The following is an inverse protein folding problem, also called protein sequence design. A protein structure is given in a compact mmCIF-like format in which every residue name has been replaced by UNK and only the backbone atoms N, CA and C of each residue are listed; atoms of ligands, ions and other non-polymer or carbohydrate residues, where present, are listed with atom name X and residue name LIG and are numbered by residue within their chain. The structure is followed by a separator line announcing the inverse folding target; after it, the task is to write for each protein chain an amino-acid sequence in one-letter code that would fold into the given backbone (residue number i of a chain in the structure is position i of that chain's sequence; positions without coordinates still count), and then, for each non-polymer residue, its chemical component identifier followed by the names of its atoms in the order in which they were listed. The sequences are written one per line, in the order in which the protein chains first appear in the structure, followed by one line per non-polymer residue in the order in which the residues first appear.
data_IF_385425240335
#
_entry.id   IF_385425240335
#
_cell.length_a   1.000
_cell.length_b   1.000
_cell.length_c   1.000
_cell.angle_alpha   90.00
_cell.angle_beta   90.00
_cell.angle_gamma   90.00
#
_symmetry.space_group_name_H-M   'P 1'
#
loop_
_entity.id
_entity.type
_entity.pdbx_description
1 polymer ?
#
# COMPACT_ATOMS: atom_id res chain seq x y z
N UNK A 1 38.41 12.67 -29.50
CA UNK A 1 38.71 13.89 -29.90
C UNK A 1 38.33 14.68 -28.26
N UNK A 2 39.19 14.44 -26.91
CA UNK A 2 38.69 14.98 -25.72
C UNK A 2 38.46 16.63 -25.56
N UNK A 3 36.78 16.99 -25.61
CA UNK A 3 36.94 18.50 -25.76
C UNK A 3 37.37 18.77 -24.11
N UNK A 4 38.52 19.89 -24.39
CA UNK A 4 39.04 20.49 -22.69
C UNK A 4 37.97 20.81 -21.98
N UNK A 5 38.11 20.28 -20.65
CA UNK A 5 37.23 20.60 -19.59
C UNK A 5 37.06 22.08 -19.34
N UNK A 6 37.88 22.88 -19.41
CA UNK A 6 38.13 24.02 -18.80
C UNK A 6 37.18 25.29 -20.17
N UNK A 7 37.36 24.64 -21.27
CA UNK A 7 36.49 25.52 -21.77
C UNK A 7 35.21 24.96 -21.97
N UNK A 8 34.67 24.14 -21.46
CA UNK A 8 33.51 23.88 -20.76
C UNK A 8 32.33 24.81 -19.28
N UNK A 9 33.62 24.70 -19.02
CA UNK A 9 33.34 25.77 -17.43
C UNK A 9 33.34 27.06 -17.82
N UNK A 10 33.61 27.59 -18.48
CA UNK A 10 33.86 28.68 -18.66
C UNK A 10 32.54 29.36 -19.93
N UNK A 11 32.21 28.32 -20.37
CA UNK A 11 30.88 28.36 -21.35
C UNK A 11 29.75 28.51 -20.07
N UNK A 12 29.48 27.41 -19.47
CA UNK A 12 28.72 27.30 -18.33
C UNK A 12 28.53 28.58 -17.40
N UNK A 13 29.52 29.01 -17.13
CA UNK A 13 29.96 30.08 -16.31
C UNK A 13 28.70 31.33 -16.56
N UNK A 14 28.73 31.61 -18.22
CA UNK A 14 27.76 32.81 -18.62
C UNK A 14 26.84 32.61 -18.89
N UNK A 15 26.27 31.38 -19.16
CA UNK A 15 24.60 30.56 -18.75
C UNK A 15 23.67 31.00 -17.87
N UNK A 16 22.30 31.61 -18.20
CA UNK A 16 21.31 30.92 -17.21
C UNK A 16 21.55 30.02 -16.17
N UNK A 17 21.16 29.86 -14.94
CA UNK A 17 20.76 28.50 -14.27
C UNK A 17 20.20 27.50 -14.75
N UNK A 18 18.93 27.54 -15.52
CA UNK A 18 17.78 26.42 -16.31
C UNK A 18 19.03 26.25 -17.55
N UNK A 19 19.65 26.69 -18.15
CA UNK A 19 20.43 26.51 -19.23
C UNK A 19 21.53 25.80 -18.89
N UNK A 20 22.15 25.58 -17.58
CA UNK A 20 23.87 25.15 -17.07
C UNK A 20 23.27 23.65 -16.71
N UNK A 21 21.55 23.57 -16.04
CA UNK A 21 20.79 22.06 -15.97
C UNK A 21 20.70 21.62 -16.97
N UNK A 22 20.03 21.97 -18.18
CA UNK A 22 19.98 21.37 -19.34
C UNK A 22 21.18 21.18 -20.14
N UNK A 23 22.07 21.62 -19.93
CA UNK A 23 23.73 21.29 -21.02
C UNK A 23 24.03 20.45 -19.89
N UNK A 24 24.83 20.41 -18.83
CA UNK A 24 24.74 19.64 -17.69
C UNK A 24 24.45 18.18 -18.12
N UNK A 25 22.71 18.13 -18.38
CA UNK A 25 22.06 16.80 -18.36
C UNK A 25 22.63 16.39 -19.96
N UNK A 26 22.41 16.97 -20.93
CA UNK A 26 23.06 16.49 -22.26
C UNK A 26 24.41 16.19 -22.18
N UNK A 27 25.71 16.89 -21.73
CA UNK A 27 26.67 16.72 -21.43
C UNK A 27 26.96 15.55 -20.88
N UNK A 28 26.64 14.87 -19.57
CA UNK A 28 26.30 13.99 -18.64
C UNK A 28 25.96 12.77 -19.79
N UNK A 29 25.50 12.74 -20.93
CA UNK A 29 24.80 12.06 -22.16
C UNK A 29 25.80 12.01 -23.11
N UNK A 30 26.10 12.90 -23.62
CA UNK A 30 27.17 13.01 -24.81
C UNK A 30 28.89 12.31 -24.14
N UNK A 31 29.05 12.10 -23.21
CA UNK A 31 30.57 11.30 -22.92
C UNK A 31 30.38 9.89 -22.42
N UNK A 32 29.32 9.73 -21.71
CA UNK A 32 29.25 8.67 -21.07
C UNK A 32 27.95 7.75 -21.57
N UNK A 33 27.39 8.12 -22.78
CA UNK A 33 26.64 7.31 -23.09
C UNK A 33 26.98 5.37 -22.70
N UNK A 34 27.54 4.79 -23.06
CA UNK A 34 28.37 3.70 -22.43
C UNK A 34 28.28 3.48 -21.23
N UNK A 35 28.89 4.51 -20.62
CA UNK A 35 29.20 4.08 -19.03
C UNK A 35 28.17 4.55 -17.89
N UNK A 36 27.04 5.15 -18.16
CA UNK A 36 25.96 5.53 -17.61
C UNK A 36 24.52 4.65 -17.81
N UNK A 37 24.92 3.92 -18.55
CA UNK A 37 23.62 2.85 -18.67
C UNK A 37 22.85 2.13 -17.61
N UNK A 38 23.56 1.97 -16.51
CA UNK A 38 23.24 1.48 -15.58
C UNK A 38 22.50 2.21 -14.31
N UNK A 39 22.85 3.35 -14.39
CA UNK A 39 22.16 4.47 -13.58
C UNK A 39 21.20 5.09 -14.36
N UNK A 40 20.91 5.29 -15.57
CA UNK A 40 19.81 5.28 -16.57
C UNK A 40 18.86 4.45 -15.71
N UNK A 41 18.69 3.10 -15.55
CA UNK A 41 17.67 2.32 -14.67
C UNK A 41 16.98 2.95 -14.00
N UNK A 42 17.89 3.13 -12.55
CA UNK A 42 17.09 3.68 -11.41
C UNK A 42 16.71 5.24 -11.99
N UNK A 43 17.18 5.48 -13.28
CA UNK A 43 16.03 7.03 -13.65
C UNK A 43 14.93 6.65 -14.36
N UNK A 44 14.39 5.22 -14.39
CA UNK A 44 13.50 4.86 -15.29
C UNK A 44 11.42 5.66 -15.06
N UNK A 45 11.02 5.62 -15.85
CA UNK A 45 9.79 5.97 -15.66
C UNK A 45 8.85 5.39 -14.54
N UNK A 46 9.64 3.90 -13.99
CA UNK A 46 9.25 3.26 -12.94
C UNK A 46 9.55 4.33 -11.92
N UNK A 47 10.68 4.47 -11.82
CA UNK A 47 11.45 5.09 -10.63
C UNK A 47 11.04 6.47 -10.07
N UNK A 48 10.71 7.18 -11.62
CA UNK A 48 10.50 8.73 -11.69
C UNK A 48 8.44 8.33 -11.05
N UNK A 49 7.83 8.15 -11.29
CA UNK A 49 6.69 7.75 -10.56
C UNK A 49 6.84 7.32 -9.16
N UNK A 50 7.32 6.60 -8.64
CA UNK A 50 7.74 6.19 -7.45
C UNK A 50 8.44 7.11 -6.79
N UNK A 51 8.79 8.41 -7.33
CA UNK A 51 9.45 9.52 -6.87
C UNK A 51 8.64 10.61 -6.72
N UNK A 52 7.74 10.93 -7.61
CA UNK A 52 6.65 11.62 -7.70
C UNK A 52 7.52 13.08 -8.49
N UNK A 53 8.14 12.37 -9.37
CA UNK A 53 9.04 13.25 -10.20
C UNK A 53 8.41 13.41 -11.59
N UNK A 54 7.28 14.50 -11.99
CA UNK A 54 6.80 14.87 -12.98
C UNK A 54 7.40 15.14 -14.16
N UNK A 55 8.43 16.36 -13.53
CA UNK A 55 9.57 16.55 -14.75
C UNK A 55 10.58 16.08 -15.00
N UNK A 56 10.72 14.55 -14.65
CA UNK A 56 11.72 13.74 -14.66
C UNK A 56 11.09 12.97 -16.03
N UNK A 57 9.46 12.40 -16.09
CA UNK A 57 8.43 11.90 -16.81
C UNK A 57 8.18 12.39 -18.02
N UNK A 58 8.36 13.96 -17.80
CA UNK A 58 8.40 15.07 -19.19
C UNK A 58 9.38 14.90 -19.80
N UNK A 59 11.61 15.05 -19.27
CA UNK A 59 12.35 15.11 -19.58
C UNK A 59 12.54 13.94 -20.65
N UNK A 60 11.77 12.74 -19.68
CA UNK A 60 12.02 11.20 -20.70
C UNK A 60 11.20 10.90 -21.99
N UNK A 61 10.01 11.65 -21.84
CA UNK A 61 9.24 11.47 -23.14
C UNK A 61 9.64 12.77 -23.93
N UNK A 62 10.45 13.80 -23.91
CA UNK A 62 11.05 14.61 -24.36
C UNK A 62 12.45 14.05 -25.06
N UNK A 63 13.25 12.99 -24.52
CA UNK A 63 14.44 13.02 -24.41
C UNK A 63 14.75 12.22 -25.90
N UNK A 64 13.86 11.77 -26.54
CA UNK A 64 13.55 10.94 -27.93
C UNK A 64 14.61 9.32 -27.64
N UNK A 65 14.81 9.11 -26.51
CA UNK A 65 14.96 7.61 -25.99
C UNK A 65 14.36 6.73 -25.98
N UNK A 66 14.39 5.38 -26.10
CA UNK A 66 13.66 4.29 -26.14
C UNK A 66 13.05 4.59 -24.75
N UNK A 67 11.70 4.13 -24.80
CA UNK A 67 10.80 4.77 -23.14
C UNK A 67 10.49 3.07 -23.24
N UNK A 68 11.28 2.36 -21.81
CA UNK A 68 10.77 1.63 -20.88
C UNK A 68 9.87 1.98 -19.82
N UNK A 69 8.58 1.09 -19.26
CA UNK A 69 8.18 0.91 -18.37
C UNK A 69 7.35 0.12 -18.19
N UNK A 70 7.09 -0.56 -16.66
CA UNK A 70 5.99 -1.46 -16.35
C UNK A 70 4.98 -1.20 -15.57
N UNK A 71 3.82 -2.24 -14.89
CA UNK A 71 3.01 -1.80 -14.43
C UNK A 71 3.73 -1.06 -12.84
N UNK A 72 4.80 -1.49 -12.54
CA UNK A 72 5.43 -0.53 -11.05
C UNK A 72 5.21 1.27 -11.36
N UNK A 73 4.84 1.19 -12.63
CA UNK A 73 5.18 3.16 -12.92
C UNK A 73 3.56 3.57 -12.14
N UNK A 74 2.21 2.81 -12.44
CA UNK A 74 0.98 3.46 -12.04
C UNK A 74 1.07 2.56 -10.66
N UNK A 75 0.93 1.33 -10.71
CA UNK A 75 0.91 0.91 -9.38
C UNK A 75 0.99 1.28 -8.00
N UNK A 76 2.63 1.88 -8.08
CA UNK A 76 3.62 2.31 -7.46
C UNK A 76 2.84 3.77 -6.80
N UNK A 77 2.47 4.42 -8.23
CA UNK A 77 2.23 5.91 -7.70
C UNK A 77 0.83 6.17 -7.16
N UNK A 78 -0.18 4.61 -7.28
CA UNK A 78 -1.49 4.84 -6.87
C UNK A 78 -1.41 3.80 -5.21
N UNK A 79 0.03 3.48 -5.15
CA UNK A 79 0.48 3.21 -3.57
C UNK A 79 0.80 4.10 -2.93
N UNK A 80 1.86 5.17 -3.55
CA UNK A 80 2.42 6.30 -2.61
C UNK A 80 1.91 7.44 -2.93
N UNK A 81 -0.01 7.23 -3.45
CA UNK A 81 -0.64 8.63 -3.56
C UNK A 81 -0.52 9.68 -4.17
N UNK A 82 0.43 9.47 -5.49
CA UNK A 82 0.89 10.69 -6.40
C UNK A 82 -0.30 10.85 -7.29
N UNK A 83 -1.00 11.16 -7.20
CA UNK A 83 -2.07 11.99 -8.21
C UNK A 83 -1.57 12.57 -9.77
N UNK A 84 -0.50 13.37 -9.35
CA UNK A 84 0.30 14.12 -10.56
C UNK A 84 0.79 13.32 -11.23
N UNK A 85 1.53 11.95 -10.90
CA UNK A 85 2.07 11.16 -11.49
C UNK A 85 0.77 10.35 -12.36
N UNK A 86 -0.36 10.01 -11.78
CA UNK A 86 -1.22 9.13 -12.36
C UNK A 86 -2.24 10.26 -13.33
N UNK A 87 -2.30 11.39 -13.83
CA UNK A 87 -2.85 12.39 -14.20
C UNK A 87 -1.59 12.27 -15.60
N UNK A 88 -0.39 12.40 -14.97
CA UNK A 88 0.54 12.72 -16.11
C UNK A 88 0.86 11.36 -17.15
N UNK A 89 0.76 10.24 -16.36
CA UNK A 89 0.42 8.74 -16.83
C UNK A 89 -0.82 9.13 -17.96
N UNK A 90 -2.01 9.42 -17.19
CA UNK A 90 -3.39 9.20 -18.13
C UNK A 90 -2.98 10.34 -19.65
N UNK A 91 -2.14 11.56 -19.19
CA UNK A 91 -2.59 12.52 -20.35
C UNK A 91 -1.18 12.37 -21.29
N UNK A 92 -0.27 11.53 -20.83
CA UNK A 92 1.05 11.41 -21.28
C UNK A 92 0.63 10.35 -23.33
N UNK A 93 -0.06 9.70 -22.89
CA UNK A 93 -0.56 9.89 -24.61
C UNK A 93 -0.08 7.92 -24.80
N UNK A 94 1.27 7.88 -23.80
CA UNK A 94 1.65 6.14 -23.47
C UNK A 94 1.10 5.05 -23.39
N UNK A 95 1.31 4.00 -23.55
CA UNK A 95 0.11 2.82 -22.39
C UNK A 95 0.59 2.76 -21.39
N UNK A 96 -0.60 3.03 -20.78
CA UNK A 96 -1.32 2.77 -19.44
C UNK A 96 -1.02 1.15 -19.17
N UNK A 97 -0.28 0.66 -18.26
CA UNK A 97 0.08 -0.43 -17.84
C UNK A 97 -0.18 -0.34 -16.12
N UNK A 98 -1.45 -1.49 -15.91
CA UNK A 98 -1.51 -1.83 -13.84
C UNK A 98 -2.25 -2.76 -13.63
N UNK A 99 -2.04 -3.19 -12.66
CA UNK A 99 -2.55 -4.52 -11.84
C UNK A 99 -3.75 -4.36 -10.91
N UNK A 100 -4.39 -4.84 -9.96
CA UNK A 100 -5.46 -4.62 -9.20
C UNK A 100 -4.30 -4.36 -7.96
N UNK A 101 -3.20 -4.31 -7.72
CA UNK A 101 -2.11 -3.92 -6.72
C UNK A 101 -2.56 -2.23 -6.95
N UNK A 102 -2.84 -1.22 -7.82
CA UNK A 102 -2.78 0.10 -7.66
C UNK A 102 -4.36 0.25 -6.90
N UNK A 103 -5.41 -0.45 -6.85
CA UNK A 103 -6.30 0.16 -6.20
C UNK A 103 -6.30 -0.94 -4.72
N UNK A 104 -5.68 -2.08 -5.05
CA UNK A 104 -5.37 -2.98 -3.54
C UNK A 104 -4.50 -2.31 -2.55
N UNK A 105 -3.47 -1.34 -3.29
CA UNK A 105 -2.40 -0.48 -1.96
C UNK A 105 -2.93 0.31 -2.21
N UNK A 106 -3.55 1.40 -2.78
CA UNK A 106 -3.89 2.51 -1.99
C UNK A 106 -5.06 2.10 -1.30
N UNK A 107 -5.74 1.17 -1.14
CA UNK A 107 -6.79 0.88 0.32
C UNK A 107 -5.93 0.53 1.25
N UNK A 108 -4.64 -0.38 0.92
CA UNK A 108 -3.60 -0.59 2.25
C UNK A 108 -3.44 0.66 2.75
N UNK A 109 -3.06 1.86 1.99
CA UNK A 109 -2.11 3.12 2.64
C UNK A 109 -3.62 3.81 2.96
N UNK A 110 -4.47 3.89 2.88
CA UNK A 110 -5.87 4.55 3.02
C UNK A 110 -5.65 5.99 2.50
N UNK A 111 -5.80 5.70 1.01
CA UNK A 111 -5.74 6.57 0.00
C UNK A 111 -7.34 6.92 -0.43
N UNK A 112 -8.10 7.23 0.07
CA UNK A 112 -9.79 7.43 -0.67
C UNK A 112 -9.80 8.52 -1.31
N UNK A 113 -8.69 9.26 -2.07
CA UNK A 113 -8.11 10.37 -2.73
C UNK A 113 -7.90 9.43 -4.64
N UNK A 114 -6.92 8.50 -4.32
CA UNK A 114 -6.51 7.69 -5.16
C UNK A 114 -7.56 7.02 -5.53
N UNK A 115 -8.40 6.10 -4.89
CA UNK A 115 -9.85 5.69 -5.23
C UNK A 115 -10.68 6.08 -5.95
N UNK A 116 -10.95 7.38 -5.25
CA UNK A 116 -11.79 8.10 -5.89
C UNK A 116 -11.00 8.60 -7.56
N UNK A 117 -9.64 8.58 -7.84
CA UNK A 117 -9.14 9.28 -8.71
C UNK A 117 -9.34 8.13 -10.07
N UNK A 118 -8.95 6.45 -9.61
CA UNK A 118 -9.40 5.55 -10.22
C UNK A 118 -10.81 5.35 -11.03
N UNK A 119 -11.77 5.88 -9.67
CA UNK A 119 -13.31 5.51 -10.35
C UNK A 119 -13.24 6.29 -11.39
N UNK A 120 -13.04 7.65 -11.18
CA UNK A 120 -13.31 8.95 -11.91
C UNK A 120 -12.68 8.97 -13.33
N UNK A 121 -11.36 7.87 -13.30
CA UNK A 121 -10.05 8.32 -14.32
C UNK A 121 -11.11 7.76 -15.77
N UNK A 122 -11.79 7.07 -15.91
CA UNK A 122 -12.48 6.66 -17.43
C UNK A 122 -11.73 5.35 -17.24
N UNK A 123 -10.76 4.72 -17.14
CA UNK A 123 -9.80 3.43 -16.89
C UNK A 123 -10.76 2.32 -16.34
N UNK A 124 -9.93 0.64 -16.97
CA UNK A 124 -10.95 -0.09 -16.01
C UNK A 124 -9.77 -0.14 -14.76
N UNK A 125 -10.88 -0.61 -14.39
CA UNK A 125 -11.14 -0.78 -12.72
C UNK A 125 -10.75 -2.63 -12.63
N UNK A 126 -9.18 -2.20 -11.44
CA UNK A 126 -9.01 -3.97 -11.04
C UNK A 126 -8.56 -3.51 -9.44
N UNK A 127 -9.33 -4.92 -9.15
CA UNK A 127 -9.39 -4.83 -7.47
C UNK A 127 -9.37 -6.02 -7.05
N UNK A 128 -8.90 -6.58 -6.10
CA UNK A 128 -9.43 -8.03 -5.43
C UNK A 128 -9.57 -7.89 -3.73
N UNK A 129 -10.12 -9.17 -3.48
CA UNK A 129 -10.44 -8.77 -1.61
C UNK A 129 -9.63 -8.75 -1.06
N UNK A 130 -7.96 -8.42 -1.54
CA UNK A 130 -7.03 -7.72 -0.64
C UNK A 130 -7.80 -6.28 -0.39
N UNK A 131 -8.23 -5.74 -1.36
CA UNK A 131 -8.26 -4.22 -1.23
C UNK A 131 -9.55 -4.07 0.06
N UNK A 132 -10.16 -5.18 0.98
CA UNK A 132 -10.91 -4.90 1.68
C UNK A 132 -10.09 -5.45 3.01
N UNK A 133 -9.28 -6.62 2.60
CA UNK A 133 -8.45 -7.01 3.99
C UNK A 133 -7.23 -6.41 4.32
N UNK A 134 -6.78 -5.67 3.36
CA UNK A 134 -5.60 -4.42 3.66
C UNK A 134 -6.13 -3.13 4.73
N UNK A 135 -7.35 -3.08 3.94
CA UNK A 135 -8.00 -1.72 4.61
C UNK A 135 -8.45 -2.02 6.17
N UNK A 136 -8.76 -2.93 5.84
CA UNK A 136 -9.61 -3.52 7.66
C UNK A 136 -7.87 -3.97 8.24
N UNK A 137 -6.76 -4.86 7.86
CA UNK A 137 -5.47 -5.11 8.47
C UNK A 137 -4.65 -3.33 9.29
N UNK A 138 -5.33 -2.42 7.98
CA UNK A 138 -4.63 -0.85 8.65
C UNK A 138 -5.46 -0.50 9.58
N UNK A 139 -6.35 -0.30 10.04
CA UNK A 139 -7.55 0.29 10.50
C UNK A 139 -8.30 1.33 9.91
N UNK A 140 -8.38 0.99 8.48
CA UNK A 140 -8.69 2.05 7.40
C UNK A 140 -10.08 2.48 7.30
N UNK A 141 -10.97 2.36 8.51
CA UNK A 141 -12.77 2.64 8.30
C UNK A 141 -13.03 3.17 6.71
N UNK A 142 -12.81 4.79 6.64
CA UNK A 142 -12.79 5.69 5.86
C UNK A 142 -12.40 5.16 4.30
N UNK A 143 -11.51 3.83 4.16
CA UNK A 143 -11.85 3.44 2.73
C UNK A 143 -12.43 1.99 2.53
N UNK A 144 -12.98 1.74 3.57
CA UNK A 144 -14.64 0.32 3.31
C UNK A 144 -15.73 1.38 2.93
N UNK A 145 -15.62 2.21 4.19
CA UNK A 145 -16.74 3.36 3.81
C UNK A 145 -16.61 4.08 2.28
N UNK A 146 -15.41 4.14 2.18
CA UNK A 146 -15.61 4.58 0.28
C UNK A 146 -15.91 2.63 -0.55
N UNK A 147 -15.49 2.01 -0.35
CA UNK A 147 -15.72 0.81 -1.17
C UNK A 147 -17.17 0.38 -0.99
N UNK A 148 -17.66 0.50 0.26
CA UNK A 148 -19.25 0.19 0.16
C UNK A 148 -20.28 1.39 -0.30
N UNK A 149 -19.73 2.10 -0.38
CA UNK A 149 -20.45 3.64 -1.20
C UNK A 149 -20.21 3.72 -2.49
N UNK A 150 -18.81 2.87 -3.26
CA UNK A 150 -18.08 2.67 -4.35
C UNK A 150 -19.10 2.46 -5.48
N UNK A 151 -20.43 1.62 -5.56
CA UNK A 151 -21.23 0.79 -6.25
C UNK A 151 -20.30 -0.27 -7.17
N UNK A 152 -19.19 -0.43 -6.24
CA UNK A 152 -18.20 -1.45 -6.96
C UNK A 152 -18.55 -3.11 -6.35
N UNK A 153 -18.66 -4.46 -6.94
CA UNK A 153 -18.26 -5.11 -6.24
C UNK A 153 -17.08 -5.85 -5.02
N UNK A 154 -18.31 -5.66 -3.98
CA UNK A 154 -16.59 -5.88 -2.47
C UNK A 154 -16.64 -7.58 -2.97
N UNK A 155 -15.15 -7.69 -2.77
CA UNK A 155 -14.83 -8.85 -1.96
C UNK A 155 -14.08 -8.96 -0.71
N UNK A 156 -14.14 -9.95 -0.19
CA UNK A 156 -13.57 -9.91 0.70
C UNK A 156 -13.32 -11.46 1.41
N UNK A 157 -12.33 -11.88 2.64
CA UNK A 157 -12.91 -13.06 3.08
C UNK A 157 -12.33 -12.99 4.40
N UNK A 158 -12.09 -14.39 5.11
CA UNK A 158 -12.02 -14.61 6.25
C UNK A 158 -11.04 -13.48 7.45
N UNK A 159 -10.21 -12.83 6.40
CA UNK A 159 -9.56 -12.14 6.56
C UNK A 159 -9.01 -11.27 7.42
N UNK A 160 -10.47 -10.74 6.50
CA UNK A 160 -10.59 -9.19 7.31
C UNK A 160 -10.97 -8.97 8.16
N UNK A 161 -11.78 -9.98 9.36
CA UNK A 161 -11.92 -10.07 10.93
C UNK A 161 -10.96 -10.23 11.45
N UNK A 162 -10.09 -11.43 10.71
CA UNK A 162 -8.84 -11.51 11.69
C UNK A 162 -7.73 -11.09 11.62
N UNK A 163 -7.42 -10.40 10.32
CA UNK A 163 -6.51 -8.73 10.51
C UNK A 163 -6.54 -7.93 11.25
N UNK A 164 -7.94 -7.26 11.39
CA UNK A 164 -8.49 -6.33 12.47
C UNK A 164 -8.31 -6.57 13.56
N UNK A 165 -8.80 -8.13 14.07
CA UNK A 165 -8.64 -8.80 15.53
C UNK A 165 -6.97 -8.66 15.72
N UNK A 166 -6.18 -9.20 15.02
CA UNK A 166 -4.72 -9.15 15.27
C UNK A 166 -4.05 -7.72 15.59
N UNK A 167 -4.42 -6.48 14.63
CA UNK A 167 -3.90 -5.33 14.89
C UNK A 167 -4.53 -4.52 15.90
N UNK A 168 -5.61 -5.22 16.73
CA UNK A 168 -6.19 -4.01 17.78
C UNK A 168 -7.29 -3.20 17.47
N UNK A 169 -8.07 -3.09 16.07
CA UNK A 169 -8.86 -2.12 15.41
C UNK A 169 -10.12 -2.60 15.99
N UNK A 170 -10.74 -2.19 16.50
CA UNK A 170 -11.77 -2.50 17.41
C UNK A 170 -13.12 -1.55 16.16
N UNK A 171 -12.74 -0.70 16.03
CA UNK A 171 -13.12 0.43 14.92
C UNK A 171 -13.65 -0.39 13.58
N UNK A 172 -12.61 -0.79 13.30
CA UNK A 172 -12.85 -1.89 11.96
C UNK A 172 -14.35 -2.96 12.33
N UNK A 173 -13.64 -3.75 13.32
CA UNK A 173 -14.44 -4.63 14.26
C UNK A 173 -16.18 -4.38 14.02
N UNK A 174 -16.29 -3.32 14.45
CA UNK A 174 -17.59 -2.54 14.63
C UNK A 174 -17.91 -1.98 13.03
N UNK A 175 -17.21 -1.71 12.16
CA UNK A 175 -17.71 -1.22 10.77
C UNK A 175 -18.40 -2.30 10.22
N UNK A 176 -17.05 -3.43 10.41
CA UNK A 176 -17.67 -4.68 9.55
C UNK A 176 -19.53 -5.54 10.43
N UNK A 177 -19.25 -5.25 11.60
CA UNK A 177 -20.77 -5.60 12.20
C UNK A 177 -21.61 -4.85 11.49
N UNK A 178 -21.85 -3.60 11.26
CA UNK A 178 -22.87 -2.16 11.12
C UNK A 178 -22.48 -2.39 9.60
N UNK A 179 -22.34 -2.69 9.01
CA UNK A 179 -22.02 -2.73 7.63
C UNK A 179 -23.22 -3.85 6.73
N UNK A 180 -23.67 -4.63 7.28
CA UNK A 180 -24.95 -5.37 6.50
C UNK A 180 -24.02 -6.55 6.04
N UNK A 181 -22.90 -6.66 5.61
CA UNK A 181 -22.05 -7.91 5.20
C UNK A 181 -21.51 -9.30 5.65
N UNK A 182 -21.78 -10.47 5.20
CA UNK A 182 -21.71 -12.01 5.46
C UNK A 182 -20.23 -11.84 6.80
N UNK A 183 -20.08 -11.43 7.82
CA UNK A 183 -18.81 -11.64 8.52
C UNK A 183 -18.54 -13.24 8.66
N UNK A 184 -17.35 -13.07 8.20
CA UNK A 184 -16.10 -14.12 8.28
C UNK A 184 -15.20 -14.19 9.05
N UNK A 185 -14.57 -15.21 10.05
CA UNK A 185 -14.12 -15.19 10.84
C UNK A 185 -13.41 -16.56 11.15
N UNK A 186 -11.85 -17.06 11.56
CA UNK A 186 -11.94 -18.26 12.50
C UNK A 186 -10.88 -18.16 13.46
N UNK A 187 -10.74 -19.27 14.35
CA UNK A 187 -9.96 -19.10 15.67
C UNK A 187 -8.97 -17.84 15.40
N UNK A 188 -8.33 -17.76 14.47
CA UNK A 188 -6.77 -16.87 14.38
C UNK A 188 -7.09 -15.54 14.88
N UNK A 189 -9.09 -14.64 14.68
CA UNK A 189 -9.06 -13.61 15.14
C UNK A 189 -8.91 -13.12 16.72
N UNK A 190 -9.58 -14.47 17.91
CA UNK A 190 -9.41 -14.42 18.55
C UNK A 190 -7.52 -15.22 19.88
N UNK A 191 -6.99 -16.02 18.27
CA UNK A 191 -5.83 -16.10 19.22
C UNK A 191 -4.69 -15.06 18.46
N UNK A 192 -4.75 -14.66 17.28
CA UNK A 192 -4.03 -13.38 17.32
C UNK A 192 -3.96 -11.81 18.28
N UNK A 193 -5.11 -11.87 18.66
CA UNK A 193 -5.86 -10.92 19.49
C UNK A 193 -5.04 -11.16 20.63
N UNK A 194 -5.33 -12.34 20.80
CA UNK A 194 -4.29 -12.49 22.82
C UNK A 194 -3.58 -12.67 22.18
N UNK A 195 -2.29 -13.55 21.48
CA UNK A 195 -1.41 -13.36 21.20
C UNK A 195 -0.28 -12.20 21.06
N UNK A 196 -1.05 -10.80 20.78
CA UNK A 196 -0.75 -9.47 20.74
C UNK A 196 -1.03 -8.84 21.70
N UNK A 197 -1.91 -8.80 22.59
CA UNK A 197 -1.89 -8.43 23.60
C UNK A 197 -3.27 -7.22 23.67
N UNK A 198 -3.95 -7.32 22.39
CA UNK A 198 -4.90 -7.14 22.63
C UNK A 198 -6.76 -7.16 23.44
N UNK A 199 -6.67 -7.03 24.63
CA UNK A 199 -7.75 -6.82 25.62
C UNK A 199 -9.02 -6.37 25.30
N UNK A 200 -8.65 -5.24 24.49
CA UNK A 200 -10.05 -4.55 24.09
C UNK A 200 -10.51 -5.03 22.80
N UNK A 201 -10.10 -5.96 21.91
CA UNK A 201 -10.27 -6.73 20.58
C UNK A 201 -11.17 -8.16 21.05
N UNK A 202 -10.45 -8.59 22.48
CA UNK A 202 -11.22 -9.98 23.40
C UNK A 202 -12.15 -9.65 23.54
N UNK A 203 -12.30 -8.84 24.18
CA UNK A 203 -13.18 -8.20 25.12
C UNK A 203 -14.85 -7.47 24.04
N UNK A 204 -14.69 -6.90 23.32
CA UNK A 204 -15.50 -6.86 21.82
C UNK A 204 -15.50 -7.96 21.45
N UNK A 205 -14.74 -9.15 21.12
CA UNK A 205 -15.36 -10.55 20.50
C UNK A 205 -16.25 -10.94 21.44
N UNK A 206 -15.79 -11.06 22.94
CA UNK A 206 -17.21 -11.54 23.99
C UNK A 206 -18.33 -11.08 23.90
N UNK A 207 -18.39 -9.75 23.49
CA UNK A 207 -19.20 -8.80 23.80
C UNK A 207 -20.23 -8.67 22.38
N UNK A 208 -19.67 -9.15 21.27
CA UNK A 208 -20.35 -9.00 20.21
C UNK A 208 -21.40 -9.58 19.56
N UNK A 209 -21.87 -10.75 20.57
CA UNK A 209 -22.49 -11.69 20.26
C UNK A 209 -22.70 -12.32 19.21
N UNK A 210 -20.95 -12.80 18.52
CA UNK A 210 -20.75 -13.46 17.30
C UNK A 210 -20.00 -15.13 17.67
N UNK A 211 -20.22 -15.94 17.48
CA UNK A 211 -19.82 -17.41 17.59
C UNK A 211 -18.29 -17.13 18.10
N UNK A 212 -17.78 -17.25 19.23
CA UNK A 212 -16.44 -17.20 19.84
C UNK A 212 -16.02 -18.69 19.30
N UNK A 213 -14.49 -18.30 18.50
CA UNK A 213 -13.56 -19.10 18.11
C UNK A 213 -12.19 -19.22 18.86
N UNK A 214 -11.27 -19.76 19.59
CA UNK A 214 -10.28 -19.70 19.66
C UNK A 214 -9.50 -21.17 19.86
N UNK A 215 -8.15 -21.42 20.06
CA UNK A 215 -7.60 -22.33 20.48
C UNK A 215 -6.58 -22.57 21.34
N UNK A 216 -5.63 -23.54 21.47
CA UNK A 216 -4.69 -23.37 22.61
C UNK A 216 -3.64 -22.48 22.60
N UNK A 217 -3.61 -22.33 21.01
CA UNK A 217 -2.55 -20.72 20.99
C UNK A 217 -2.95 -19.64 21.55
N UNK A 218 -3.82 -19.12 21.76
CA UNK A 218 -4.37 -17.91 22.12
C UNK A 218 -3.33 -18.08 23.57
N UNK A 219 -3.76 -19.05 24.32
CA UNK A 219 -2.77 -18.91 26.09
C UNK A 219 -1.70 -18.98 26.11
N UNK A 220 -1.37 -20.29 25.08
CA UNK A 220 0.32 -20.78 25.45
C UNK A 220 0.68 -19.22 24.47
N UNK A 221 0.67 -18.57 23.86
CA UNK A 221 1.24 -17.63 23.88
C UNK A 221 1.50 -16.45 24.74
N UNK A 222 0.47 -15.79 25.29
CA UNK A 222 0.43 -15.19 26.40
C UNK A 222 1.14 -15.55 27.84
N UNK A 223 0.95 -16.76 28.16
CA UNK A 223 1.67 -17.36 28.80
C UNK A 223 3.46 -17.57 28.74
N UNK A 224 3.84 -18.14 27.41
CA UNK A 224 5.35 -18.00 27.28
C UNK A 224 5.79 -16.12 27.10
N UNK A 225 4.90 -15.46 26.90
CA UNK A 225 5.35 -13.60 26.87
C UNK A 225 4.94 -12.94 28.23
N UNK A 226 4.32 -14.05 29.47
CA UNK A 226 4.09 -13.12 30.81
C UNK A 226 3.08 -12.13 30.06
N UNK A 227 2.06 -11.93 29.36
CA UNK A 227 0.74 -11.34 29.34
C UNK A 227 -0.14 -11.20 30.53
N UNK A 228 0.37 -10.72 31.28
CA UNK A 228 -0.58 -10.71 33.31
C UNK A 228 -1.87 -10.30 32.45
N UNK A 229 -2.30 -9.20 31.64
CA UNK A 229 -3.32 -8.34 31.07
C UNK A 229 -3.98 -9.67 30.51
N UNK A 230 -3.54 -10.28 29.55
CA UNK A 230 -4.30 -11.35 28.59
C UNK A 230 -4.81 -12.45 29.41
N UNK A 231 -3.55 -12.94 30.39
CA UNK A 231 -4.07 -14.34 31.44
C UNK A 231 -4.84 -14.22 32.53
N UNK A 232 -4.88 -12.32 32.60
CA UNK A 232 -5.79 -12.54 33.39
C UNK A 232 -7.51 -12.09 33.01
N UNK A 233 -7.74 -11.56 31.53
CA UNK A 233 -8.91 -11.16 31.15
C UNK A 233 -9.37 -12.73 30.71
N UNK A 234 -8.28 -13.83 29.99
CA UNK A 234 -8.78 -14.88 30.00
C UNK A 234 -9.57 -16.04 31.03
N UNK A 235 -9.06 -15.34 32.20
CA UNK A 235 -9.09 -16.38 33.53
C UNK A 235 -10.41 -15.75 34.10
N UNK A 236 -10.76 -14.37 33.83
CA UNK A 236 -12.22 -13.60 33.86
C UNK A 236 -13.19 -13.52 33.03
N UNK A 237 -12.51 -13.97 31.99
CA UNK A 237 -13.83 -14.02 30.35
C UNK A 237 -14.69 -15.15 31.19
N UNK A 238 -14.51 -16.43 31.97
CA UNK A 238 -15.37 -17.48 31.96
C UNK A 238 -15.46 -18.45 30.66
N UNK A 239 -14.38 -18.14 30.03
CA UNK A 239 -14.28 -19.26 28.84
C UNK A 239 -13.20 -20.55 29.09
N UNK A 240 -13.47 -21.71 28.62
CA UNK A 240 -12.86 -22.81 28.95
C UNK A 240 -11.70 -22.50 28.46
N UNK A 241 -10.71 -22.42 29.67
CA UNK A 241 -8.93 -22.92 28.87
C UNK A 241 -9.17 -24.53 28.08
N UNK A 242 -8.76 -24.21 27.02
CA UNK A 242 -8.93 -25.73 26.20
C UNK A 242 -7.07 -25.87 26.49
N UNK A 243 -6.98 -26.87 27.63
CA UNK A 243 -5.36 -27.19 28.15
C UNK A 243 -5.20 -28.78 27.32
N UNK A 244 -5.57 -28.82 26.11
CA UNK A 244 -5.42 -29.62 25.03
C UNK A 244 -3.97 -29.94 24.51
N UNK A 245 -2.96 -30.05 25.49
CA UNK A 245 -1.69 -31.00 24.75
C UNK A 245 -2.15 -32.50 24.89
N UNK A 246 -2.76 -33.33 23.78
CA UNK A 246 -2.50 -34.38 23.80
C UNK A 246 -1.45 -34.75 22.79
N UNK A 247 -0.22 -35.67 23.44
CA UNK A 247 0.87 -36.04 22.81
C UNK A 247 0.86 -36.63 21.52
#
# INVERSE_FOLDING_TARGET
MSFPLEILESILSHLPVDERFRIAVHLRCLRTRDLCIPHLRSASLDNASKRNLVGLLDWWKGSGLELTWTTNAVDVASTLGHIDVLNWWKDSGLELKWTCRAMDRASREGYVNVLKWWKDSGLELKWSCAAMTHASFNGHTGVLDWWRDSGLELEWTFMALNEASARGHVNVLNWWKDSGLELKWTSDAMDQASARGHVDVLSWWKDSGLELKWTTYALRVASEENNDDILTWWKDSGLELRTDVKH
#
